data_IF_681691477653
#
_entry.id   IF_681691477653
#
_cell.length_a   1.000
_cell.length_b   1.000
_cell.length_c   1.000
_cell.angle_alpha   90.00
_cell.angle_beta   90.00
_cell.angle_gamma   90.00
#
_symmetry.space_group_name_H-M   'P 1'
#
loop_
_entity.id
_entity.type
_entity.pdbx_description
1 polymer ?
#
# COMPACT_ATOMS: atom_id res chain seq x y z
N UNK A 1 37.54 13.39 -2.57
CA UNK A 1 37.60 14.09 -0.89
C UNK A 1 36.23 15.07 -0.95
N UNK A 2 35.11 15.16 -0.05
CA UNK A 2 34.57 16.06 -0.01
C UNK A 2 34.93 16.89 1.34
N UNK A 3 34.79 18.27 0.46
CA UNK A 3 35.32 19.10 1.69
C UNK A 3 34.01 19.90 2.31
N UNK A 4 33.29 19.86 3.27
CA UNK A 4 32.23 20.21 3.88
C UNK A 4 32.61 21.67 3.99
N UNK A 5 31.69 22.14 3.43
CA UNK A 5 31.90 24.01 3.86
C UNK A 5 30.65 24.08 5.46
N UNK A 6 30.51 25.20 6.48
CA UNK A 6 29.52 24.91 7.65
C UNK A 6 28.47 25.26 6.94
N UNK A 7 27.23 24.53 7.82
CA UNK A 7 26.25 24.69 7.44
C UNK A 7 25.38 26.09 8.01
N UNK A 8 25.15 27.00 7.58
CA UNK A 8 23.79 27.52 7.90
C UNK A 8 22.52 27.17 7.79
N UNK A 9 22.47 27.06 9.44
CA UNK A 9 22.00 26.55 10.30
C UNK A 9 19.84 27.36 10.25
N UNK A 10 19.32 26.66 9.34
CA UNK A 10 18.33 27.41 9.32
C UNK A 10 17.68 27.24 10.93
N UNK A 11 17.20 28.58 11.25
CA UNK A 11 16.42 28.71 12.66
C UNK A 11 15.27 28.06 12.22
N UNK A 12 14.64 27.08 13.22
CA UNK A 12 13.44 26.78 13.19
C UNK A 12 12.37 27.57 13.69
N UNK A 13 11.72 27.82 13.24
CA UNK A 13 10.46 28.93 13.50
C UNK A 13 10.05 28.05 15.07
N UNK A 14 10.13 29.33 15.75
CA UNK A 14 9.20 29.21 17.23
C UNK A 14 8.60 28.80 17.65
N UNK A 15 7.35 29.00 16.87
CA UNK A 15 6.08 28.68 16.91
C UNK A 15 5.85 27.52 16.55
N UNK A 16 6.03 26.62 15.72
CA UNK A 16 6.41 25.46 15.51
C UNK A 16 6.46 24.78 16.26
N UNK A 17 7.38 24.87 17.59
CA UNK A 17 7.78 24.26 18.54
C UNK A 17 7.05 24.50 19.45
N UNK A 18 6.32 25.41 20.08
CA UNK A 18 5.60 26.23 20.58
C UNK A 18 4.03 25.24 20.48
N UNK A 19 3.85 25.32 18.99
CA UNK A 19 2.39 24.41 18.96
C UNK A 19 2.29 23.09 19.18
N UNK A 20 3.93 22.37 18.82
CA UNK A 20 4.11 20.77 19.25
C UNK A 20 3.84 20.26 20.45
N UNK A 21 4.67 21.86 21.43
CA UNK A 21 4.24 21.05 22.71
C UNK A 21 2.86 21.39 23.37
N UNK A 22 2.35 22.21 23.13
CA UNK A 22 0.53 22.43 23.02
C UNK A 22 -0.01 21.24 22.68
N UNK A 23 0.28 20.90 21.56
CA UNK A 23 -0.27 19.46 20.77
C UNK A 23 -0.13 18.14 21.96
N UNK A 24 1.24 18.25 22.05
CA UNK A 24 1.76 17.00 23.08
C UNK A 24 0.91 17.30 24.27
N UNK A 25 0.98 18.40 24.95
CA UNK A 25 0.20 18.64 26.44
C UNK A 25 -1.04 18.30 26.68
N UNK A 26 -1.54 18.41 25.52
CA UNK A 26 -3.24 18.24 25.10
C UNK A 26 -3.43 16.95 24.90
N UNK A 27 -2.32 16.29 23.83
CA UNK A 27 -2.10 15.33 24.05
C UNK A 27 -2.21 14.21 25.23
N UNK A 28 -1.19 14.24 26.49
CA UNK A 28 -1.05 14.02 27.49
C UNK A 28 -1.96 14.26 28.27
N UNK A 29 -2.66 15.55 28.68
CA UNK A 29 -3.92 15.43 28.97
C UNK A 29 -5.40 14.88 28.96
N UNK A 30 -5.15 14.47 27.68
CA UNK A 30 -6.18 13.55 26.89
C UNK A 30 -6.25 11.85 27.17
N UNK A 31 -4.76 11.12 27.30
CA UNK A 31 -4.49 10.30 27.73
C UNK A 31 -4.67 9.37 29.17
N UNK A 32 -4.95 10.75 29.78
CA UNK A 32 -5.44 10.71 31.69
C UNK A 32 -6.51 10.78 31.51
N UNK A 33 -7.35 11.34 30.55
CA UNK A 33 -8.75 11.66 31.23
C UNK A 33 -9.68 10.24 30.57
N UNK A 34 -9.24 10.02 29.01
CA UNK A 34 -10.10 8.62 28.65
C UNK A 34 -8.96 7.49 27.76
N UNK A 35 -7.97 7.03 28.05
CA UNK A 35 -6.84 6.01 27.62
C UNK A 35 -7.29 5.17 26.60
N UNK A 36 -8.57 4.61 27.18
CA UNK A 36 -8.96 4.00 25.82
C UNK A 36 -9.34 4.15 24.77
N UNK A 37 -10.31 5.52 24.78
CA UNK A 37 -10.70 5.85 23.39
C UNK A 37 -9.80 6.90 23.13
N UNK A 38 -8.35 7.49 23.79
CA UNK A 38 -7.13 8.11 23.07
C UNK A 38 -6.19 7.04 22.04
N UNK A 39 -5.87 6.02 22.99
CA UNK A 39 -5.61 5.00 22.02
C UNK A 39 -6.01 4.00 20.71
N UNK A 40 -7.44 3.87 20.70
CA UNK A 40 -8.43 3.48 20.06
C UNK A 40 -8.49 4.73 18.34
N UNK A 41 -8.87 5.90 18.92
CA UNK A 41 -8.61 7.02 18.02
C UNK A 41 -7.28 6.92 17.28
N UNK A 42 -6.16 7.31 17.86
CA UNK A 42 -4.87 7.28 17.50
C UNK A 42 -4.35 7.00 16.34
N UNK A 43 -4.80 5.25 16.33
CA UNK A 43 -4.61 4.74 15.09
C UNK A 43 -5.12 4.66 13.85
N UNK A 44 -6.38 5.07 13.77
CA UNK A 44 -7.42 5.41 12.76
C UNK A 44 -6.93 6.56 12.17
N UNK A 45 -6.69 7.83 12.86
CA UNK A 45 -6.80 9.32 12.74
C UNK A 45 -4.88 9.44 12.45
N UNK A 46 -4.27 8.54 13.09
CA UNK A 46 -2.94 8.73 12.38
C UNK A 46 -2.56 7.92 11.11
N UNK A 47 -3.37 7.25 10.81
CA UNK A 47 -3.43 6.07 9.26
C UNK A 47 -3.81 7.42 8.52
N UNK A 48 -5.12 8.10 8.40
CA UNK A 48 -5.58 8.96 7.80
C UNK A 48 -5.13 10.21 7.61
N UNK A 49 -4.27 10.45 8.76
CA UNK A 49 -3.41 11.67 8.69
C UNK A 49 -1.77 11.04 7.38
N UNK A 50 -1.49 9.81 7.65
CA UNK A 50 -0.44 9.38 7.21
C UNK A 50 -0.97 9.61 5.50
N UNK A 51 -2.14 8.85 5.16
CA UNK A 51 -2.71 8.55 3.96
C UNK A 51 -2.91 9.92 3.07
N UNK A 52 -3.36 11.08 3.84
CA UNK A 52 -3.44 12.66 3.44
C UNK A 52 -2.04 13.50 3.27
N UNK A 53 -0.88 12.93 4.15
CA UNK A 53 0.45 13.35 4.22
C UNK A 53 0.82 12.67 2.90
N UNK A 54 1.80 13.53 2.08
CA UNK A 54 2.42 12.58 0.83
C UNK A 54 3.94 12.09 1.56
N UNK A 55 3.45 10.84 2.50
CA UNK A 55 5.14 10.51 2.95
C UNK A 55 6.13 9.80 1.95
N UNK A 56 5.83 9.54 0.53
CA UNK A 56 6.44 8.91 -0.19
C UNK A 56 7.70 9.27 -0.68
N UNK A 57 8.95 8.71 -1.34
CA UNK A 57 10.16 9.14 -1.86
C UNK A 57 9.85 9.96 -2.93
N UNK A 58 11.19 11.23 -3.10
CA UNK A 58 10.39 11.88 -4.07
C UNK A 58 10.40 11.94 -5.37
N UNK A 59 11.33 10.45 -5.83
CA UNK A 59 11.05 10.24 -7.46
C UNK A 59 9.81 10.06 -7.77
N UNK A 60 8.86 9.49 -6.97
CA UNK A 60 7.78 8.91 -7.57
C UNK A 60 6.80 10.09 -6.84
N UNK A 61 7.33 10.70 -6.20
CA UNK A 61 6.94 12.10 -6.07
C UNK A 61 6.19 13.16 -7.41
N UNK A 62 7.83 12.92 -7.79
CA UNK A 62 7.93 13.87 -9.09
C UNK A 62 7.26 13.11 -10.44
N UNK A 63 7.72 11.62 -10.82
CA UNK A 63 6.90 10.97 -12.17
C UNK A 63 5.48 10.88 -11.74
N UNK A 64 4.65 11.28 -10.64
CA UNK A 64 3.27 11.82 -10.64
C UNK A 64 2.80 12.63 -11.01
N UNK A 65 3.94 13.78 -11.58
CA UNK A 65 4.00 15.18 -12.18
C UNK A 65 4.26 15.25 -13.13
N UNK A 66 4.72 14.28 -13.94
CA UNK A 66 5.76 14.28 -15.20
C UNK A 66 5.00 13.60 -16.31
N UNK A 67 4.20 14.28 -17.40
CA UNK A 67 4.12 13.58 -18.97
C UNK A 67 5.06 12.67 -19.15
N UNK A 68 5.11 11.76 -19.78
CA UNK A 68 6.21 10.73 -20.02
C UNK A 68 6.88 11.49 -21.27
N UNK A 69 7.60 12.28 -21.76
CA UNK A 69 7.97 12.63 -22.95
C UNK A 69 8.54 11.86 -23.78
N UNK A 70 8.13 12.08 -25.36
CA UNK A 70 9.13 11.31 -26.26
C UNK A 70 10.55 11.82 -26.69
N UNK A 71 11.61 11.11 -27.26
CA UNK A 71 13.17 11.61 -26.84
C UNK A 71 13.00 12.66 -28.17
N UNK A 72 12.38 12.42 -29.24
CA UNK A 72 12.37 13.11 -30.42
C UNK A 72 12.11 14.53 -29.61
N UNK A 73 10.50 14.90 -28.99
CA UNK A 73 10.46 16.18 -28.81
C UNK A 73 10.47 16.45 -27.39
N UNK A 74 11.82 16.03 -26.73
CA UNK A 74 12.18 16.36 -25.29
C UNK A 74 12.45 17.80 -24.98
N UNK A 75 11.56 18.11 -24.06
CA UNK A 75 11.54 19.51 -23.57
C UNK A 75 13.32 19.39 -22.50
N UNK A 76 13.67 20.91 -22.35
CA UNK A 76 15.25 20.82 -21.44
C UNK A 76 14.72 21.21 -20.43
N UNK A 77 15.40 20.57 -19.24
CA UNK A 77 14.89 20.88 -18.35
C UNK A 77 14.54 18.90 -17.22
N UNK A 78 13.96 19.13 -16.20
CA UNK A 78 13.28 18.05 -15.70
C UNK A 78 12.35 17.56 -16.86
N UNK A 79 12.61 15.71 -16.83
CA UNK A 79 11.98 15.49 -18.14
C UNK A 79 12.35 13.88 -17.26
N UNK A 80 10.78 13.38 -18.01
CA UNK A 80 10.81 11.64 -17.84
C UNK A 80 10.47 10.88 -19.15
N UNK A 81 11.52 10.08 -19.31
CA UNK A 81 11.64 9.52 -20.37
C UNK A 81 11.34 7.95 -20.45
N UNK A 82 10.68 7.17 -21.10
CA UNK A 82 10.79 6.01 -21.01
C UNK A 82 11.33 5.18 -22.24
N UNK A 83 12.35 4.09 -22.30
CA UNK A 83 12.91 3.60 -23.16
C UNK A 83 13.51 2.23 -22.37
N UNK A 84 14.22 1.44 -23.58
CA UNK A 84 15.05 0.40 -23.65
C UNK A 84 16.49 1.39 -23.40
N UNK A 85 17.11 0.31 -22.08
CA UNK A 85 18.95 0.46 -22.01
C UNK A 85 19.47 -0.17 -23.39
N UNK A 86 20.52 1.14 -23.78
CA UNK A 86 21.60 0.81 -24.99
C UNK A 86 22.90 0.72 -24.09
N UNK A 87 23.35 -0.34 -24.09
CA UNK A 87 25.08 -0.25 -23.62
C UNK A 87 26.14 0.44 -24.40
N UNK A 88 26.83 1.00 -24.65
CA UNK A 88 28.00 1.56 -24.85
C UNK A 88 28.80 0.71 -24.60
N UNK A 89 29.29 0.61 -22.93
CA UNK A 89 30.53 -0.15 -22.01
C UNK A 89 28.94 -0.87 -21.16
N UNK A 90 29.61 -1.73 -20.82
CA UNK A 90 29.49 -2.81 -20.03
C UNK A 90 30.44 -3.09 -18.67
N UNK A 91 29.78 -3.46 -18.02
CA UNK A 91 31.02 -3.71 -16.74
C UNK A 91 30.30 -5.11 -15.72
N UNK A 92 31.22 -6.38 -14.97
CA UNK A 92 30.68 -7.11 -14.47
C UNK A 92 30.11 -7.02 -13.23
N UNK A 93 28.98 -7.47 -12.86
CA UNK A 93 28.79 -7.14 -11.45
C UNK A 93 29.16 -8.25 -10.40
N UNK A 94 29.44 -7.40 -9.27
CA UNK A 94 30.42 -8.16 -8.11
C UNK A 94 29.67 -9.46 -7.82
N UNK A 95 28.68 -9.61 -7.77
CA UNK A 95 28.39 -11.37 -6.68
C UNK A 95 28.26 -12.16 -8.07
N UNK A 96 27.52 -11.99 -8.89
CA UNK A 96 27.51 -13.10 -9.96
C UNK A 96 28.15 -12.97 -11.31
N UNK A 97 29.04 -11.72 -11.07
CA UNK A 97 29.98 -11.38 -12.47
C UNK A 97 28.78 -11.86 -13.85
N UNK A 98 27.74 -10.54 -13.86
CA UNK A 98 26.92 -11.03 -15.41
C UNK A 98 27.01 -9.55 -15.28
N UNK A 99 27.58 -9.70 -17.21
CA UNK A 99 27.56 -7.99 -17.79
C UNK A 99 26.14 -7.37 -17.71
N UNK A 100 26.55 -6.23 -17.23
CA UNK A 100 25.60 -4.91 -16.62
C UNK A 100 25.94 -3.69 -17.45
N UNK A 101 25.03 -2.97 -17.57
CA UNK A 101 25.23 -1.04 -17.45
C UNK A 101 26.02 -0.55 -16.20
N UNK A 102 24.92 -1.00 -15.17
CA UNK A 102 25.04 -0.35 -14.05
C UNK A 102 24.69 -1.30 -12.60
N UNK A 103 25.21 -1.42 -11.62
CA UNK A 103 24.37 -2.24 -10.58
C UNK A 103 24.27 -1.62 -9.31
N UNK A 104 23.57 -1.93 -8.30
CA UNK A 104 22.94 -1.61 -7.16
C UNK A 104 23.59 -2.84 -6.46
N UNK A 105 24.83 -3.09 -5.68
CA UNK A 105 24.92 -4.12 -4.84
C UNK A 105 24.01 -3.90 -2.83
N UNK A 106 24.03 -4.74 -2.51
CA UNK A 106 23.61 -4.83 -1.30
C UNK A 106 23.68 -5.71 -0.71
N UNK A 107 24.21 -5.21 0.93
CA UNK A 107 24.56 -6.23 2.14
C UNK A 107 23.92 -6.05 2.98
N UNK A 108 22.85 -7.40 3.42
CA UNK A 108 22.13 -7.43 4.61
C UNK A 108 22.86 -8.17 5.64
N UNK A 109 22.66 -7.37 7.18
CA UNK A 109 22.83 -8.59 8.16
C UNK A 109 21.72 -8.83 8.97
N UNK A 110 21.55 -10.02 9.54
CA UNK A 110 20.58 -11.05 9.78
C UNK A 110 20.48 -11.29 10.81
N UNK A 111 19.88 -10.76 11.83
CA UNK A 111 19.66 -11.35 13.33
C UNK A 111 18.68 -12.36 13.70
N UNK A 112 19.15 -13.41 14.06
CA UNK A 112 18.55 -14.75 14.40
C UNK A 112 17.26 -14.40 15.66
N UNK A 113 16.16 -14.44 15.21
CA UNK A 113 15.11 -13.90 17.04
C UNK A 113 15.09 -15.32 17.84
N UNK A 114 14.52 -15.77 18.94
CA UNK A 114 14.53 -16.06 19.98
C UNK A 114 13.78 -17.81 19.41
N UNK A 115 12.51 -17.41 18.05
CA UNK A 115 12.10 -17.96 18.02
C UNK A 115 12.29 -19.09 16.87
N UNK A 116 13.76 -18.26 16.22
CA UNK A 116 14.36 -18.89 14.86
C UNK A 116 14.40 -18.37 13.76
N UNK A 117 13.31 -17.49 13.63
CA UNK A 117 13.00 -16.29 12.46
C UNK A 117 14.35 -15.21 12.17
N UNK A 118 14.40 -15.29 10.88
CA UNK A 118 15.65 -14.06 10.50
C UNK A 118 15.31 -12.85 10.29
N UNK A 119 15.61 -11.91 11.07
CA UNK A 119 15.56 -10.11 10.79
C UNK A 119 16.41 -9.96 9.73
N UNK A 120 16.28 -8.88 8.61
CA UNK A 120 17.44 -8.87 7.93
C UNK A 120 17.35 -7.25 7.86
N UNK A 121 18.66 -6.58 8.16
CA UNK A 121 18.80 -5.28 8.19
C UNK A 121 20.62 -4.78 6.50
N UNK A 122 19.69 -3.96 6.07
CA UNK A 122 20.56 -3.44 5.40
C UNK A 122 22.06 -2.79 6.08
N UNK A 123 23.19 -3.00 6.24
CA UNK A 123 24.89 -2.84 6.54
C UNK A 123 25.37 -1.92 5.72
N UNK A 124 25.38 -2.05 4.50
CA UNK A 124 25.99 -1.56 3.56
C UNK A 124 24.77 -1.85 2.25
N UNK A 125 25.53 -0.35 0.96
CA UNK A 125 25.13 -0.63 -0.23
C UNK A 125 26.20 -0.01 -1.19
N UNK A 126 26.25 -0.10 -2.31
CA UNK A 126 27.42 0.53 -3.32
C UNK A 126 26.33 0.42 -4.60
N UNK A 127 26.29 1.61 -4.87
CA UNK A 127 25.37 1.82 -6.84
C UNK A 127 26.61 2.05 -8.03
N UNK A 128 26.59 1.91 -8.78
CA UNK A 128 27.73 1.86 -9.65
C UNK A 128 27.33 2.44 -10.98
N UNK A 129 27.32 2.86 -12.32
CA UNK A 129 26.90 2.85 -13.40
C UNK A 129 27.64 3.52 -14.33
N UNK A 130 28.01 3.10 -15.69
CA UNK A 130 28.51 3.66 -16.52
C UNK A 130 27.23 4.77 -17.55
N UNK A 131 27.79 5.69 -18.05
CA UNK A 131 27.02 6.50 -18.75
C UNK A 131 26.49 5.15 -19.90
N UNK A 132 24.92 5.28 -20.77
CA UNK A 132 24.41 4.56 -21.40
C UNK A 132 23.17 5.25 -22.23
N UNK A 133 22.85 5.04 -22.83
CA UNK A 133 21.94 5.74 -24.46
C UNK A 133 20.22 4.87 -24.04
N UNK A 134 19.34 5.72 -23.63
CA UNK A 134 17.92 5.22 -23.58
C UNK A 134 17.60 5.28 -25.02
N UNK A 135 16.67 4.38 -25.45
CA UNK A 135 16.18 4.39 -26.95
C UNK A 135 14.55 3.84 -26.90
N UNK A 136 13.43 4.80 -27.51
CA UNK A 136 12.19 4.33 -27.50
C UNK A 136 11.65 4.57 -29.04
N UNK A 137 10.57 4.64 -28.81
CA UNK A 137 10.01 4.37 -30.81
C UNK A 137 10.50 5.69 -31.64
N UNK A 138 11.04 6.56 -31.16
CA UNK A 138 11.14 7.92 -31.51
C UNK A 138 12.40 8.75 -31.95
N UNK A 139 13.35 8.08 -30.88
CA UNK A 139 14.59 8.10 -31.09
C UNK A 139 15.55 7.38 -30.18
N UNK A 140 16.61 8.09 -29.99
CA UNK A 140 17.64 7.68 -29.01
C UNK A 140 18.72 8.86 -28.09
N UNK A 141 18.62 9.05 -26.71
CA UNK A 141 18.71 10.09 -26.31
C UNK A 141 20.12 9.49 -24.86
N UNK A 142 21.07 10.40 -24.56
CA UNK A 142 22.72 9.67 -23.97
C UNK A 142 22.05 10.02 -22.65
N UNK A 143 22.47 9.51 -21.93
CA UNK A 143 22.61 9.34 -20.23
C UNK A 143 23.66 9.68 -19.57
N UNK A 144 23.82 10.59 -18.70
CA UNK A 144 25.26 10.78 -18.11
C UNK A 144 24.83 9.93 -16.50
N UNK A 145 25.56 8.53 -16.36
CA UNK A 145 25.06 8.34 -15.12
C UNK A 145 25.01 9.04 -13.74
N UNK A 146 26.14 9.95 -14.22
CA UNK A 146 27.30 10.37 -12.77
C UNK A 146 25.82 10.45 -11.51
N UNK A 147 25.91 10.13 -10.64
CA UNK A 147 24.91 10.77 -9.64
C UNK A 147 23.64 10.60 -9.27
N UNK A 148 23.32 9.09 -10.53
CA UNK A 148 22.16 7.95 -10.62
C UNK A 148 21.62 7.70 -9.66
N UNK A 149 20.34 7.65 -9.32
CA UNK A 149 19.62 6.97 -8.13
C UNK A 149 18.93 5.76 -8.91
N UNK A 150 20.05 4.12 -9.10
CA UNK A 150 19.24 3.02 -9.55
C UNK A 150 18.24 2.33 -8.62
N UNK A 151 16.89 2.12 -9.22
CA UNK A 151 16.02 1.69 -8.59
C UNK A 151 15.60 1.80 -7.34
N UNK A 152 15.97 3.26 -6.60
CA UNK A 152 15.54 3.80 -5.64
C UNK A 152 16.24 2.91 -4.54
N UNK A 153 14.51 2.87 -3.54
CA UNK A 153 15.31 1.71 -2.69
C UNK A 153 14.60 0.25 -2.66
N UNK A 154 14.78 -0.28 -3.73
CA UNK A 154 14.38 -1.70 -4.07
C UNK A 154 15.42 -2.42 -3.76
N UNK A 155 15.17 -3.58 -2.93
CA UNK A 155 15.94 -4.87 -2.60
C UNK A 155 15.72 -5.86 -3.82
N UNK A 156 17.14 -6.77 -3.49
CA UNK A 156 17.31 -7.82 -4.66
C UNK A 156 15.98 -8.90 -4.39
N UNK A 157 15.52 -9.35 -5.32
CA UNK A 157 15.17 -11.10 -4.79
C UNK A 157 15.83 -12.07 -4.89
N UNK A 158 17.00 -11.64 -5.38
CA UNK A 158 17.82 -13.06 -4.71
C UNK A 158 18.63 -12.71 -4.13
N UNK A 159 19.38 -13.39 -3.19
CA UNK A 159 20.37 -13.29 -1.89
C UNK A 159 21.20 -14.41 -2.27
N UNK A 160 22.58 -14.17 -1.90
CA UNK A 160 23.34 -15.18 -1.97
C UNK A 160 24.05 -15.14 -0.16
N UNK A 161 24.23 -16.15 -0.07
CA UNK A 161 25.10 -16.06 1.75
C UNK A 161 26.48 -15.76 1.88
N UNK A 162 26.90 -14.47 2.94
CA UNK A 162 28.09 -14.46 2.88
C UNK A 162 28.84 -15.63 4.28
N UNK A 163 27.93 -15.35 4.99
CA UNK A 163 27.75 -16.48 6.60
C UNK A 163 26.41 -16.82 6.76
N UNK A 164 26.55 -17.06 7.81
CA UNK A 164 25.25 -17.43 8.51
C UNK A 164 24.24 -16.36 8.90
N UNK A 165 25.23 -15.45 9.28
CA UNK A 165 24.17 -14.30 9.52
C UNK A 165 24.83 -12.95 8.88
N UNK A 166 24.66 -12.79 6.94
CA UNK A 166 24.95 -12.29 6.43
C UNK A 166 25.34 -12.66 4.93
N UNK A 167 24.25 -11.90 4.30
CA UNK A 167 23.72 -11.76 2.70
C UNK A 167 23.96 -10.80 1.90
N UNK A 168 24.40 -11.23 0.94
CA UNK A 168 23.88 -10.17 -0.28
C UNK A 168 23.32 -10.04 -1.44
N UNK A 169 23.02 -9.55 -2.44
CA UNK A 169 22.50 -9.26 -3.75
C UNK A 169 22.91 -8.46 -4.53
N UNK A 170 22.18 -8.31 -5.64
CA UNK A 170 22.67 -7.43 -6.95
C UNK A 170 21.43 -6.92 -7.25
N UNK A 171 20.87 -5.49 -8.03
CA UNK A 171 20.19 -5.18 -8.70
C UNK A 171 21.26 -5.01 -10.26
N UNK A 172 20.60 -5.61 -10.89
CA UNK A 172 21.27 -4.88 -12.26
C UNK A 172 20.80 -4.25 -13.54
N UNK A 173 21.21 -3.23 -13.92
CA UNK A 173 20.83 -2.59 -15.12
C UNK A 173 21.51 -3.45 -16.48
N UNK A 174 20.68 -3.98 -16.84
CA UNK A 174 21.34 -4.41 -18.42
C UNK A 174 20.50 -4.18 -19.67
N UNK A 175 21.23 -4.46 -20.89
CA UNK A 175 20.90 -3.74 -22.17
C UNK A 175 19.14 -4.47 -22.34
N UNK A 176 18.68 -3.78 -22.88
CA UNK A 176 17.11 -4.72 -23.53
C UNK A 176 16.23 -3.94 -22.21
N UNK A 177 16.57 -3.92 -21.22
CA UNK A 177 15.81 -3.31 -20.15
C UNK A 177 14.88 -2.09 -20.28
N UNK A 178 13.46 -2.47 -20.24
CA UNK A 178 12.88 -1.13 -20.45
C UNK A 178 12.33 -0.55 -18.70
N UNK A 179 13.35 1.02 -18.52
CA UNK A 179 13.16 1.48 -17.96
C UNK A 179 12.68 3.06 -17.79
N UNK A 180 12.01 3.32 -16.39
CA UNK A 180 11.96 4.87 -16.68
C UNK A 180 12.91 5.82 -16.16
N UNK A 181 13.07 6.77 -16.68
CA UNK A 181 14.07 7.70 -15.99
C UNK A 181 13.46 8.72 -16.28
N UNK A 182 13.54 9.29 -14.98
CA UNK A 182 13.55 11.12 -14.26
C UNK A 182 14.81 11.32 -14.28
N UNK A 183 15.21 12.87 -14.91
CA UNK A 183 16.90 13.31 -15.15
C UNK A 183 16.62 15.24 -15.22
N UNK A 184 17.10 15.52 -15.92
CA UNK A 184 17.22 17.52 -16.06
C UNK A 184 17.95 16.98 -17.76
N UNK A 185 17.16 17.11 -18.90
CA UNK A 185 17.79 17.13 -20.01
C UNK A 185 18.62 18.20 -20.46
N UNK A 186 19.95 18.36 -20.49
CA UNK A 186 20.85 19.83 -20.56
C UNK A 186 21.54 19.21 -21.87
N UNK A 187 22.25 20.63 -22.91
CA UNK A 187 23.00 20.36 -23.86
C UNK A 187 24.43 20.25 -22.67
N UNK A 188 25.17 19.39 -23.59
CA UNK A 188 26.51 19.21 -23.16
C UNK A 188 27.11 19.01 -23.94
N UNK A 189 28.20 19.60 -24.59
CA UNK A 189 29.47 19.25 -26.14
C UNK A 189 28.32 19.64 -27.35
N UNK A 190 26.92 20.42 -27.17
CA UNK A 190 26.46 20.50 -28.51
C UNK A 190 25.70 19.64 -28.52
N UNK A 191 25.25 18.00 -27.60
CA UNK A 191 24.52 17.06 -27.83
C UNK A 191 23.44 17.68 -26.53
N UNK A 192 22.43 17.09 -27.02
CA UNK A 192 21.25 16.95 -25.58
C UNK A 192 21.71 15.81 -25.02
N UNK A 193 21.60 15.39 -23.67
CA UNK A 193 21.86 14.89 -22.96
C UNK A 193 21.10 14.79 -21.57
N UNK A 194 20.81 13.46 -20.66
CA UNK A 194 20.00 13.84 -19.79
C UNK A 194 20.62 13.30 -18.21
N UNK A 195 21.15 14.30 -17.61
CA UNK A 195 21.89 13.77 -16.62
C UNK A 195 21.23 14.36 -15.25
N UNK A 196 22.19 14.51 -14.04
CA UNK A 196 21.47 14.91 -12.66
C UNK A 196 21.66 17.09 -13.08
N UNK A 197 20.32 17.22 -12.42
CA UNK A 197 20.09 18.41 -12.56
C UNK A 197 20.79 19.55 -11.69
N UNK A 198 21.08 20.50 -11.72
CA UNK A 198 21.64 21.48 -10.91
C UNK A 198 21.29 21.80 -9.54
N UNK A 199 19.83 21.78 -9.32
CA UNK A 199 19.20 22.30 -8.21
C UNK A 199 19.45 21.41 -7.04
N UNK A 200 19.45 21.45 -5.81
CA UNK A 200 19.68 20.80 -4.21
C UNK A 200 18.89 19.91 -4.16
N UNK A 201 17.52 19.84 -4.79
CA UNK A 201 16.22 18.79 -4.70
C UNK A 201 16.19 18.63 -6.52
N UNK A 202 17.37 18.23 -7.35
CA UNK A 202 16.83 17.69 -8.82
C UNK A 202 16.76 16.25 -8.54
N UNK A 203 15.44 15.67 -8.72
CA UNK A 203 15.28 14.27 -9.09
C UNK A 203 16.00 13.70 -10.10
N UNK A 204 17.28 12.98 -9.91
CA UNK A 204 17.68 11.89 -10.99
C UNK A 204 18.05 10.37 -10.56
N UNK A 205 16.89 9.41 -11.51
CA UNK A 205 16.91 8.39 -10.87
C UNK A 205 15.82 7.24 -12.00
N UNK A 206 16.51 6.24 -11.76
CA UNK A 206 15.88 5.13 -13.06
C UNK A 206 15.34 4.25 -12.40
N UNK A 207 14.13 3.36 -12.44
CA UNK A 207 13.49 2.56 -11.95
C UNK A 207 12.70 1.92 -13.43
N UNK A 208 12.58 0.78 -13.07
CA UNK A 208 11.68 -0.79 -14.41
C UNK A 208 10.66 0.29 -14.53
N UNK A 209 10.36 0.35 -15.63
CA UNK A 209 8.91 0.73 -16.24
C UNK A 209 7.87 -0.34 -15.59
N UNK A 210 7.55 -1.24 -15.31
CA UNK A 210 6.71 -2.07 -14.88
C UNK A 210 6.50 -1.65 -13.53
N UNK A 211 7.52 -1.18 -12.58
CA UNK A 211 7.17 -1.00 -11.19
C UNK A 211 6.88 0.23 -11.04
N UNK A 212 6.96 0.77 -11.71
CA UNK A 212 6.32 2.50 -11.82
C UNK A 212 4.88 2.33 -12.06
N UNK A 213 4.38 1.81 -13.31
CA UNK A 213 3.08 1.27 -14.10
C UNK A 213 2.30 0.99 -12.96
N UNK A 214 2.80 -0.35 -12.41
CA UNK A 214 2.38 -0.73 -11.20
C UNK A 214 1.60 -0.16 -9.96
N UNK A 215 2.95 0.68 -9.86
CA UNK A 215 2.33 1.67 -8.53
C UNK A 215 1.54 2.97 -8.88
N UNK A 216 1.91 3.38 -10.78
CA UNK A 216 0.43 4.34 -10.98
C UNK A 216 -0.73 4.06 -10.66
N UNK A 217 -1.15 2.57 -11.10
CA UNK A 217 -1.98 2.36 -11.19
C UNK A 217 -2.59 2.07 -9.33
N UNK A 218 -1.84 1.36 -8.97
CA UNK A 218 -2.38 0.70 -7.03
C UNK A 218 -2.25 1.67 -6.45
N UNK A 219 -1.12 3.06 -6.47
CA UNK A 219 -1.42 3.95 -5.83
C UNK A 219 -2.86 4.49 -4.95
N UNK A 220 -3.63 5.19 -6.33
CA UNK A 220 -4.78 5.58 -6.06
C UNK A 220 -6.02 4.72 -5.45
N UNK A 221 -5.90 3.53 -5.65
CA UNK A 221 -6.39 2.24 -4.96
C UNK A 221 -5.90 2.29 -3.43
N UNK A 222 -4.82 2.42 -3.53
CA UNK A 222 -4.66 1.63 -2.04
C UNK A 222 -5.11 3.34 -1.05
N UNK A 223 -4.78 4.26 -1.78
CA UNK A 223 -4.72 5.79 -0.97
C UNK A 223 -6.81 6.09 -0.96
N UNK A 224 -7.25 5.13 -1.87
CA UNK A 224 -8.93 5.29 -2.03
C UNK A 224 -9.40 4.42 -1.02
N UNK A 225 -8.75 3.08 -0.93
CA UNK A 225 -8.91 1.77 -0.02
C UNK A 225 -8.67 2.22 1.17
N UNK A 226 -7.31 2.95 1.70
CA UNK A 226 -7.10 3.18 3.03
C UNK A 226 -8.05 4.69 3.79
N UNK A 227 -8.04 5.80 2.88
CA UNK A 227 -9.29 6.76 3.12
C UNK A 227 -10.80 5.72 4.10
N UNK A 228 -11.04 5.01 2.96
CA UNK A 228 -12.81 3.84 3.48
C UNK A 228 -12.23 3.34 4.94
N UNK A 229 -11.07 2.67 4.82
CA UNK A 229 -10.50 1.58 5.77
C UNK A 229 -10.46 2.64 7.02
N UNK A 230 -9.89 3.63 6.69
CA UNK A 230 -9.57 4.51 8.23
C UNK A 230 -10.91 5.27 8.81
N UNK A 231 -11.96 5.63 8.43
CA UNK A 231 -12.98 6.42 7.90
C UNK A 231 -13.90 5.16 8.71
N UNK A 232 -14.22 3.60 8.50
CA UNK A 232 -14.74 2.68 8.71
C UNK A 232 -14.33 2.33 10.15
N UNK A 233 -12.84 2.11 10.50
CA UNK A 233 -11.80 2.23 11.74
C UNK A 233 -12.56 3.34 12.56
N UNK A 234 -12.59 4.47 12.84
CA UNK A 234 -12.51 5.39 13.21
C UNK A 234 -14.44 5.63 13.59
N UNK A 235 -15.60 5.54 12.64
CA UNK A 235 -16.97 4.73 13.08
C UNK A 235 -17.05 3.91 14.00
N UNK A 236 -16.12 2.78 14.00
CA UNK A 236 -16.05 1.46 14.60
C UNK A 236 -15.68 1.72 16.14
N UNK A 237 -14.49 2.49 16.26
CA UNK A 237 -14.25 2.97 17.59
C UNK A 237 -15.39 3.62 18.27
N UNK A 238 -16.22 4.37 17.50
CA UNK A 238 -17.39 4.98 18.02
C UNK A 238 -17.98 3.92 18.36
N UNK A 239 -18.24 2.77 17.72
CA UNK A 239 -19.37 1.62 18.37
C UNK A 239 -18.76 0.92 19.50
N UNK A 240 -17.51 1.10 19.43
CA UNK A 240 -16.51 0.13 20.46
C UNK A 240 -16.94 0.76 22.21
N UNK A 241 -16.66 2.41 21.87
CA UNK A 241 -16.86 3.68 22.99
C UNK A 241 -18.20 3.52 23.55
N UNK A 242 -19.25 3.50 22.56
CA UNK A 242 -20.60 2.97 23.60
C UNK A 242 -20.65 2.15 24.55
N UNK A 243 -21.09 3.07 25.60
CA UNK A 243 -21.78 2.43 27.13
C UNK A 243 -23.08 2.07 26.84
N UNK A 244 -23.48 0.86 27.72
CA UNK A 244 -24.77 0.13 27.61
C UNK A 244 -25.78 1.06 28.03
N UNK A 245 -25.60 2.69 28.47
CA UNK A 245 -26.54 3.54 28.63
C UNK A 245 -27.17 3.92 27.38
N UNK A 246 -26.00 4.63 26.91
CA UNK A 246 -26.05 4.62 25.14
C UNK A 246 -27.04 3.68 24.09
N UNK A 247 -27.17 2.39 24.28
CA UNK A 247 -27.36 1.65 23.54
C UNK A 247 -29.17 1.63 24.09
N UNK A 248 -29.24 1.36 25.51
CA UNK A 248 -31.16 1.54 26.16
C UNK A 248 -31.49 2.52 25.47
N UNK A 249 -30.99 3.88 25.28
CA UNK A 249 -31.70 5.48 24.65
C UNK A 249 -31.74 4.75 23.02
N UNK A 250 -30.83 3.93 22.44
CA UNK A 250 -31.20 3.44 21.21
C UNK A 250 -32.64 2.58 20.90
N UNK A 251 -33.17 2.26 21.68
CA UNK A 251 -34.54 1.59 21.64
C UNK A 251 -34.15 -0.04 20.78
N UNK A 252 -32.94 -0.28 20.69
CA UNK A 252 -32.32 -1.74 20.45
C UNK A 252 -33.11 -2.49 21.90
N UNK A 253 -33.55 -3.74 21.60
CA UNK A 253 -34.49 -4.35 21.98
C UNK A 253 -32.86 -5.44 23.47
N UNK A 254 -32.43 -5.57 24.35
CA UNK A 254 -31.41 -5.94 24.79
C UNK A 254 -31.61 -7.44 24.90
N UNK A 255 -31.00 -8.33 25.22
CA UNK A 255 -30.32 -9.54 24.94
C UNK A 255 -31.89 -10.94 25.89
N UNK A 256 -32.23 -9.48 27.10
CA UNK A 256 -33.04 -10.34 28.37
C UNK A 256 -34.28 -9.99 27.41
N UNK A 257 -34.37 -8.82 26.52
CA UNK A 257 -36.08 -8.74 25.82
C UNK A 257 -36.17 -9.46 24.68
N UNK A 258 -35.51 -10.21 24.10
CA UNK A 258 -35.28 -11.02 22.95
C UNK A 258 -35.94 -12.12 23.86
N UNK A 259 -34.91 -12.74 24.79
CA UNK A 259 -35.81 -13.69 25.59
C UNK A 259 -37.02 -14.11 26.15
N UNK A 260 -37.80 -12.77 25.90
CA UNK A 260 -38.81 -12.05 26.68
C UNK A 260 -39.78 -12.41 25.38
N UNK A 261 -39.64 -12.12 24.16
CA UNK A 261 -40.15 -11.76 23.15
C UNK A 261 -40.42 -13.16 22.34
N UNK A 262 -39.35 -14.06 22.52
CA UNK A 262 -39.49 -15.79 22.22
C UNK A 262 -40.68 -16.60 21.96
N UNK A 263 -41.93 -16.02 22.45
CA UNK A 263 -43.51 -16.46 22.49
C UNK A 263 -44.19 -15.67 21.76
N UNK A 264 -43.66 -14.48 20.90
CA UNK A 264 -44.42 -13.66 19.80
C UNK A 264 -44.24 -13.92 18.75
N UNK A 265 -43.44 -14.98 18.22
CA UNK A 265 -43.26 -15.56 16.92
C UNK A 265 -41.84 -16.15 16.80
N UNK A 266 -42.26 -16.95 15.34
CA UNK A 266 -40.87 -17.83 15.14
C UNK A 266 -39.80 -16.76 14.78
N UNK A 267 -39.78 -15.84 14.43
CA UNK A 267 -38.92 -14.58 14.17
C UNK A 267 -37.87 -14.33 15.29
N UNK A 268 -39.23 -14.03 16.53
CA UNK A 268 -39.10 -13.57 17.73
C UNK A 268 -38.27 -15.10 18.47
N UNK A 269 -37.98 -15.89 18.35
CA UNK A 269 -37.46 -17.38 18.56
C UNK A 269 -35.96 -17.47 17.89
N UNK A 270 -35.95 -16.91 16.33
CA UNK A 270 -34.94 -17.49 15.75
C UNK A 270 -33.65 -15.85 16.72
N UNK A 271 -34.43 -14.66 16.84
CA UNK A 271 -33.44 -13.54 17.76
C UNK A 271 -32.89 -14.07 18.73
N UNK A 272 -34.32 -14.61 20.03
CA UNK A 272 -34.00 -14.80 21.20
C UNK A 272 -32.77 -16.20 21.41
N UNK A 273 -32.81 -16.96 20.66
CA UNK A 273 -32.16 -18.16 20.20
C UNK A 273 -30.41 -17.14 19.50
N UNK A 274 -30.80 -16.20 18.99
CA UNK A 274 -29.36 -15.80 18.33
C UNK A 274 -28.58 -14.95 19.67
N UNK A 275 -29.27 -14.25 20.66
CA UNK A 275 -28.78 -13.55 21.32
C UNK A 275 -28.74 -14.06 23.13
N UNK A 276 -28.64 -14.98 23.18
CA UNK A 276 -28.42 -16.01 24.12
C UNK A 276 -27.60 -15.67 24.85
N UNK A 277 -27.52 -15.25 26.38
CA UNK A 277 -26.25 -14.84 26.79
C UNK A 277 -25.53 -16.03 27.05
N UNK A 278 -23.89 -15.81 27.21
CA UNK A 278 -23.15 -17.22 26.97
C UNK A 278 -23.22 -18.16 25.99
N UNK A 279 -23.76 -18.20 24.89
CA UNK A 279 -24.01 -18.74 23.59
C UNK A 279 -23.36 -18.90 22.67
N UNK A 280 -22.41 -19.73 22.26
CA UNK A 280 -21.41 -20.01 20.62
C UNK A 280 -21.87 -19.11 19.10
N UNK A 281 -23.34 -18.89 19.32
CA UNK A 281 -24.44 -18.71 17.81
C UNK A 281 -23.49 -17.13 17.27
N UNK A 282 -23.32 -16.10 18.10
CA UNK A 282 -22.73 -14.96 17.57
C UNK A 282 -21.25 -15.20 17.04
N UNK A 283 -20.17 -15.71 17.84
CA UNK A 283 -18.93 -15.92 17.12
C UNK A 283 -18.83 -16.64 16.57
N UNK A 284 -20.03 -17.61 15.99
CA UNK A 284 -20.03 -18.32 15.07
C UNK A 284 -20.83 -17.71 13.47
N UNK A 285 -21.60 -16.60 14.27
CA UNK A 285 -22.41 -15.66 13.18
C UNK A 285 -21.82 -14.91 12.78
N UNK A 286 -20.54 -14.46 13.30
CA UNK A 286 -18.92 -13.44 13.18
C UNK A 286 -18.08 -14.18 12.35
N UNK A 287 -18.13 -14.99 12.22
CA UNK A 287 -16.76 -16.08 11.50
C UNK A 287 -17.83 -16.73 10.55
N UNK A 288 -18.67 -16.98 10.31
CA UNK A 288 -19.62 -17.29 9.15
C UNK A 288 -21.20 -16.36 8.70
N UNK A 289 -21.40 -15.50 9.34
CA UNK A 289 -22.48 -14.60 8.98
C UNK A 289 -21.82 -13.59 8.12
N UNK A 290 -20.70 -13.18 7.77
CA UNK A 290 -19.82 -12.97 6.87
C UNK A 290 -20.22 -13.74 5.37
N UNK A 291 -20.34 -14.66 5.83
CA UNK A 291 -20.39 -15.86 4.43
C UNK A 291 -22.11 -15.94 3.90
N UNK A 292 -23.15 -16.00 5.17
CA UNK A 292 -24.29 -15.89 4.77
C UNK A 292 -25.26 -14.52 4.72
N UNK A 293 -24.45 -13.71 4.76
CA UNK A 293 -24.49 -12.42 4.31
C UNK A 293 -24.45 -11.89 3.06
N UNK A 294 -23.14 -11.99 2.43
CA UNK A 294 -22.35 -12.74 1.15
C UNK A 294 -23.33 -13.47 0.35
N UNK A 295 -23.20 -14.54 0.92
CA UNK A 295 -24.22 -15.27 0.14
C UNK A 295 -25.66 -14.87 -0.31
N UNK A 296 -26.58 -14.59 0.85
CA UNK A 296 -27.86 -13.29 0.96
C UNK A 296 -27.68 -12.43 0.23
N UNK A 297 -26.46 -11.45 -0.22
CA UNK A 297 -26.31 -10.43 -1.24
C UNK A 297 -26.25 -11.15 -2.45
N UNK A 298 -25.11 -11.93 -2.90
CA UNK A 298 -25.26 -13.25 -3.60
C UNK A 298 -26.44 -13.45 -4.45
N UNK A 299 -27.82 -13.54 -3.55
CA UNK A 299 -29.01 -14.38 -4.02
C UNK A 299 -30.06 -13.02 -4.73
N UNK A 300 -29.89 -11.88 -3.79
CA UNK A 300 -30.41 -10.45 -4.02
C UNK A 300 -29.80 -10.12 -5.54
N UNK A 301 -28.47 -9.76 -5.17
CA UNK A 301 -27.71 -8.78 -6.43
C UNK A 301 -27.94 -10.09 -7.76
N UNK A 302 -28.19 -11.30 -7.39
CA UNK A 302 -28.61 -12.19 -9.08
C UNK A 302 -30.41 -12.22 -9.01
N UNK A 303 -30.87 -11.27 -7.81
CA UNK A 303 -32.34 -10.97 -8.49
C UNK A 303 -32.70 -9.60 -8.99
N UNK A 304 -31.58 -8.42 -8.27
CA UNK A 304 -32.19 -7.16 -8.71
C UNK A 304 -31.31 -6.65 -9.95
N UNK A 305 -30.27 -7.16 -9.75
CA UNK A 305 -29.40 -6.52 -10.94
C UNK A 305 -29.26 -6.95 -12.80
N UNK A 306 -29.33 -5.88 -13.41
CA UNK A 306 -28.94 -6.40 -14.91
C UNK A 306 -27.76 -7.36 -15.41
N UNK A 307 -27.72 -8.21 -16.36
CA UNK A 307 -26.72 -9.23 -16.53
C UNK A 307 -25.29 -9.04 -16.51
N UNK A 308 -25.05 -7.58 -16.93
CA UNK A 308 -23.29 -7.13 -17.25
C UNK A 308 -23.00 -6.85 -15.56
N UNK A 309 -23.97 -6.12 -14.47
CA UNK A 309 -23.49 -5.98 -13.25
C UNK A 309 -23.44 -7.38 -12.35
N UNK A 310 -24.20 -7.90 -12.55
CA UNK A 310 -24.41 -9.43 -12.11
C UNK A 310 -22.56 -9.94 -11.81
N UNK A 311 -22.14 -10.31 -13.21
CA UNK A 311 -21.13 -10.67 -13.09
C UNK A 311 -19.78 -10.08 -12.43
N UNK A 312 -19.55 -8.87 -12.84
CA UNK A 312 -18.78 -7.95 -12.06
C UNK A 312 -19.30 -7.94 -10.46
N UNK A 313 -19.97 -8.15 -10.12
CA UNK A 313 -20.77 -7.56 -8.20
C UNK A 313 -20.67 -8.85 -7.91
N UNK A 314 -20.60 -10.27 -8.96
CA UNK A 314 -20.74 -11.78 -8.23
C UNK A 314 -18.91 -11.44 -8.30
N UNK A 315 -17.89 -11.73 -9.24
CA UNK A 315 -16.52 -11.71 -8.65
C UNK A 315 -15.93 -10.85 -7.29
N UNK A 316 -16.51 -9.86 -7.19
CA UNK A 316 -16.10 -8.94 -6.06
C UNK A 316 -16.43 -9.97 -4.94
N UNK A 317 -17.67 -10.06 -4.77
CA UNK A 317 -18.26 -10.37 -3.25
C UNK A 317 -17.81 -12.18 -3.57
N UNK A 318 -16.90 -12.81 -4.34
CA UNK A 318 -16.66 -14.04 -4.30
C UNK A 318 -15.29 -14.15 -3.92
N UNK A 319 -14.64 -13.01 -4.36
CA UNK A 319 -12.63 -12.33 -3.62
C UNK A 319 -13.42 -12.03 -2.01
N UNK A 320 -14.30 -11.09 -2.10
CA UNK A 320 -14.66 -10.78 -0.55
C UNK A 320 -14.96 -12.24 0.43
N UNK A 321 -15.14 -13.09 -0.16
CA UNK A 321 -15.30 -14.21 0.86
C UNK A 321 -14.09 -15.09 1.35
N UNK A 322 -13.53 -15.29 0.35
CA UNK A 322 -12.07 -16.17 0.86
C UNK A 322 -11.59 -15.07 1.45
N UNK A 323 -11.16 -13.68 1.16
CA UNK A 323 -10.19 -12.57 2.08
C UNK A 323 -10.69 -12.01 3.10
N UNK A 324 -12.24 -12.30 3.51
CA UNK A 324 -13.20 -11.97 5.07
C UNK A 324 -13.04 -12.96 5.70
N UNK A 325 -13.04 -14.34 5.43
CA UNK A 325 -13.02 -15.37 6.28
C UNK A 325 -11.95 -15.91 6.79
N UNK A 326 -10.55 -15.41 6.17
CA UNK A 326 -9.47 -15.66 6.81
C UNK A 326 -9.45 -14.49 7.97
N UNK A 327 -8.95 -13.31 7.35
CA UNK A 327 -8.82 -12.48 8.56
C UNK A 327 -10.07 -12.11 9.29
N UNK A 328 -11.47 -12.00 8.98
CA UNK A 328 -12.40 -11.83 9.90
C UNK A 328 -12.82 -12.86 10.82
N UNK A 329 -12.37 -14.29 10.59
CA UNK A 329 -12.60 -15.32 11.48
C UNK A 329 -11.78 -15.38 12.69
N UNK A 330 -10.00 -15.03 12.19
CA UNK A 330 -9.30 -14.25 13.15
C UNK A 330 -9.52 -13.37 13.83
N UNK A 331 -9.45 -12.20 13.33
CA UNK A 331 -10.14 -10.94 14.55
C UNK A 331 -11.44 -11.54 15.29
N UNK A 332 -12.68 -11.79 14.57
CA UNK A 332 -13.92 -12.08 15.55
C UNK A 332 -13.30 -13.15 16.73
N UNK A 333 -12.51 -14.02 16.43
CA UNK A 333 -12.31 -14.90 17.37
C UNK A 333 -11.11 -13.76 18.69
N UNK A 334 -10.26 -13.43 17.65
CA UNK A 334 -9.69 -12.07 19.13
C UNK A 334 -10.69 -11.39 20.12
N UNK A 335 -11.85 -10.70 19.13
CA UNK A 335 -12.49 -9.75 20.11
C UNK A 335 -13.51 -10.71 20.81
N UNK A 336 -13.84 -12.09 20.25
CA UNK A 336 -14.71 -12.86 21.24
C UNK A 336 -13.84 -13.04 22.53
N UNK A 337 -12.22 -13.75 22.59
CA UNK A 337 -11.48 -13.79 23.51
C UNK A 337 -11.29 -12.70 24.67
N UNK A 338 -11.21 -11.13 24.06
CA UNK A 338 -11.38 -10.38 24.72
C UNK A 338 -13.21 -9.97 25.30
N UNK A 339 -13.76 -10.86 25.52
CA UNK A 339 -15.06 -10.49 26.12
C UNK A 339 -15.70 -9.26 25.45
N UNK A 340 -15.48 -8.90 23.77
CA UNK A 340 -16.33 -7.86 23.39
C UNK A 340 -17.58 -8.49 23.34
N UNK A 341 -18.62 -7.21 24.04
CA UNK A 341 -20.33 -7.25 23.39
C UNK A 341 -20.18 -8.01 21.81
N UNK A 342 -21.21 -8.75 21.85
CA UNK A 342 -21.37 -9.11 20.60
C UNK A 342 -22.09 -8.48 19.62
N UNK A 343 -23.06 -7.61 20.09
CA UNK A 343 -23.92 -6.44 19.29
C UNK A 343 -22.57 -5.33 18.74
N UNK A 344 -21.69 -5.23 19.63
CA UNK A 344 -20.82 -3.76 19.20
C UNK A 344 -19.71 -5.35 17.76
N UNK A 345 -19.63 -6.14 18.29
CA UNK A 345 -18.84 -6.71 16.70
C UNK A 345 -19.65 -7.09 15.89
N UNK A 346 -21.01 -7.45 16.21
CA UNK A 346 -22.33 -7.37 14.68
C UNK A 346 -21.83 -6.11 14.09
N UNK A 347 -22.29 -4.78 14.75
CA UNK A 347 -22.45 -3.30 14.02
C UNK A 347 -20.89 -3.25 13.55
N UNK A 348 -19.68 -3.25 13.86
CA UNK A 348 -18.40 -3.02 12.96
C UNK A 348 -18.04 -4.07 12.40
N UNK A 349 -18.80 -5.50 11.89
CA UNK A 349 -18.67 -5.69 10.83
C UNK A 349 -19.82 -5.48 9.75
N UNK A 350 -20.52 -5.08 9.98
CA UNK A 350 -21.58 -4.67 9.04
C UNK A 350 -21.42 -3.16 8.38
N UNK A 351 -20.75 -2.03 9.61
CA UNK A 351 -19.75 -1.07 8.74
C UNK A 351 -18.36 -1.35 7.94
N UNK A 352 -17.77 -2.61 8.17
CA UNK A 352 -17.07 -3.32 7.13
C UNK A 352 -17.48 -3.17 6.16
N UNK A 353 -18.69 -3.97 6.23
CA UNK A 353 -19.44 -4.58 4.83
C UNK A 353 -19.92 -3.43 4.04
N UNK A 354 -20.37 -2.48 5.00
CA UNK A 354 -20.87 -1.50 3.97
C UNK A 354 -20.14 -0.43 3.56
N UNK A 355 -19.12 -0.03 4.43
CA UNK A 355 -17.63 0.64 3.99
C UNK A 355 -17.07 0.09 2.56
N UNK A 356 -17.02 -1.67 2.20
CA UNK A 356 -16.74 -1.85 1.44
C UNK A 356 -16.81 -2.08 0.45
N UNK A 357 -18.22 -2.13 0.46
CA UNK A 357 -19.52 -2.12 -0.80
C UNK A 357 -19.63 -0.37 -1.15
N UNK A 358 -19.28 0.55 -0.30
CA UNK A 358 -19.07 1.86 -1.08
C UNK A 358 -18.00 1.87 -1.72
N UNK A 359 -16.79 1.66 -1.03
CA UNK A 359 -15.67 1.23 -2.12
C UNK A 359 -15.75 0.72 -3.17
N UNK A 360 -16.00 -0.28 -3.10
CA UNK A 360 -16.54 -1.58 -4.26
C UNK A 360 -16.94 -0.28 -5.39
N UNK A 361 -18.20 -0.01 -5.68
CA UNK A 361 -19.27 0.99 -6.05
C UNK A 361 -18.47 2.04 -6.45
N UNK A 362 -17.87 3.27 -5.72
CA UNK A 362 -17.34 4.32 -6.22
C UNK A 362 -16.18 4.62 -6.90
N UNK A 363 -15.31 2.90 -6.54
CA UNK A 363 -13.71 2.76 -7.47
C UNK A 363 -13.66 2.07 -8.71
N UNK A 364 -15.03 2.09 -8.90
CA UNK A 364 -15.28 0.07 -10.25
C UNK A 364 -13.98 0.76 -11.27
N UNK A 365 -13.89 2.28 -11.92
CA UNK A 365 -13.50 2.61 -12.91
C UNK A 365 -11.57 2.50 -12.38
N UNK A 366 -11.31 2.76 -11.38
CA UNK A 366 -9.63 2.53 -10.96
C UNK A 366 -9.20 1.04 -10.77
N UNK A 367 -10.12 -0.16 -10.23
CA UNK A 367 -10.29 -1.49 -9.88
C UNK A 367 -10.12 -2.32 -11.24
N UNK A 368 -10.98 -1.65 -12.30
CA UNK A 368 -11.07 -1.62 -13.70
C UNK A 368 -9.69 -2.11 -14.21
N UNK A 369 -9.11 -0.38 -14.06
CA UNK A 369 -7.88 0.00 -14.99
C UNK A 369 -6.87 -1.28 -14.07
N UNK A 370 -6.79 -0.95 -13.10
CA UNK A 370 -5.58 -1.90 -12.11
C UNK A 370 -6.49 -3.74 -13.24
N UNK A 371 -7.39 -3.87 -13.03
CA UNK A 371 -7.46 -5.56 -13.11
C UNK A 371 -7.33 -5.85 -14.63
N UNK A 372 -7.32 -4.55 -15.50
CA UNK A 372 -6.84 -4.79 -16.83
C UNK A 372 -5.50 -4.78 -17.41
N UNK A 373 -4.68 -3.80 -16.13
CA UNK A 373 -2.95 -3.97 -16.29
C UNK A 373 -2.21 -5.19 -15.72
N UNK A 374 -3.13 -6.31 -15.02
CA UNK A 374 -2.59 -7.29 -14.47
C UNK A 374 -2.85 -8.17 -15.14
N UNK A 375 -4.21 -7.88 -15.82
CA UNK A 375 -4.46 -9.23 -16.55
C UNK A 375 -4.06 -9.39 -17.90
N UNK A 376 -3.56 -8.06 -18.36
CA UNK A 376 -2.79 -8.21 -19.86
C UNK A 376 -1.18 -9.02 -19.09
N UNK A 377 -0.84 -8.64 -18.54
CA UNK A 377 1.02 -8.85 -17.75
C UNK A 377 0.36 -10.66 -18.08
N UNK A 378 -0.52 -11.19 -17.14
CA UNK A 378 -0.46 -12.84 -17.14
C UNK A 378 -0.59 -13.50 -18.26
N UNK A 379 -1.35 -12.88 -19.31
CA UNK A 379 -1.59 -12.92 -21.07
C UNK A 379 0.00 -13.01 -21.23
N UNK A 380 0.57 -12.25 -21.21
CA UNK A 380 1.83 -11.64 -21.80
C UNK A 380 3.01 -12.91 -21.28
N UNK A 381 2.85 -12.56 -19.89
CA UNK A 381 4.10 -14.11 -19.45
C UNK A 381 3.92 -15.50 -20.07
N UNK A 382 2.51 -15.43 -20.26
CA UNK A 382 1.96 -17.42 -20.63
C UNK A 382 2.03 -17.20 -22.33
N UNK A 383 2.37 -16.15 -22.93
CA UNK A 383 3.00 -16.30 -24.11
C UNK A 383 4.44 -16.69 -24.27
N UNK A 384 5.28 -16.00 -23.57
CA UNK A 384 6.47 -15.98 -23.50
C UNK A 384 7.37 -17.36 -23.24
N UNK A 385 6.51 -17.78 -22.63
CA UNK A 385 6.88 -19.34 -21.63
C UNK A 385 5.91 -20.54 -22.98
N UNK A 386 5.01 -19.93 -23.53
CA UNK A 386 4.88 -21.07 -24.82
C UNK A 386 6.15 -20.83 -26.29
N UNK A 387 6.68 -19.52 -26.13
CA UNK A 387 7.36 -19.45 -27.32
C UNK A 387 8.76 -19.94 -26.48
N UNK A 388 9.19 -20.48 -25.70
CA UNK A 388 10.50 -21.15 -25.10
C UNK A 388 10.76 -22.56 -24.71
#
# INVERSE_FOLDING_TARGET
MKTTQPGVVEKKPKWKTALGLVSLAGFLGLLFYAPNILIALFFPMFILVALLTNLGPNFYKTEQRLATSQIRSLAMGLVEVRGKVMADKTMLSPVNGKPCVGYVWIVEDGKEDKDGSWSWSRVSSEARSNDFRLQDATGEISVIAEGIDLFGNKTPVDHQSISNSRRQGELLLTQDMDVMLIGDACERNGQTVIAMGKQPKAVFGLALTEDVENRRVLAPLWRAGGFYGAVVAMLGVGVMAMTPAHFAQLHLPGPETYQQMEPLGPVYQLLAWLYREGGFPIPFMAAFGFMLTIFVVLIWTRLLLPKGMRLAVGRVLGAWMGLGMVIGGVVTLLLFVAHVDALKQFLVWMLILLGTLVFSLFEQRKMGAAYSHFAKRVSKDRSSDADA
#
